data_IF_380196448667
#
_entry.id   IF_380196448667
#
_cell.length_a   1.000
_cell.length_b   1.000
_cell.length_c   1.000
_cell.angle_alpha   90.00
_cell.angle_beta   90.00
_cell.angle_gamma   90.00
#
_symmetry.space_group_name_H-M   'P 1'
#
loop_
_entity.id
_entity.type
_entity.pdbx_description
1 polymer ?
#
# COMPACT_ATOMS: atom_id res chain seq x y z
N UNK A 1 -7.83 -55.61 9.26
CA UNK A 1 -7.40 -54.24 8.37
C UNK A 1 -7.43 -53.01 9.21
N UNK A 2 -6.60 -52.26 9.51
CA UNK A 2 -6.72 -50.89 9.64
C UNK A 2 -7.42 -50.01 9.02
N UNK A 3 -8.35 -49.70 9.26
CA UNK A 3 -9.49 -48.83 8.58
C UNK A 3 -8.68 -47.45 8.62
N UNK A 4 -7.78 -47.16 7.42
CA UNK A 4 -7.51 -45.58 6.70
C UNK A 4 -8.74 -44.33 7.10
N UNK A 5 -8.29 -43.66 8.25
CA UNK A 5 -8.77 -42.25 8.47
C UNK A 5 -8.46 -41.74 7.53
N UNK A 6 -8.91 -41.33 6.01
CA UNK A 6 -8.73 -40.31 5.48
C UNK A 6 -9.19 -38.71 6.53
N UNK A 7 -8.17 -38.32 6.86
CA UNK A 7 -8.31 -37.19 7.73
C UNK A 7 -9.14 -36.07 6.21
N UNK A 8 -10.39 -35.67 6.68
CA UNK A 8 -10.94 -34.32 6.16
C UNK A 8 -9.96 -33.42 6.33
N UNK A 9 -9.54 -32.79 5.51
CA UNK A 9 -8.86 -31.58 5.68
C UNK A 9 -10.15 -30.88 5.26
N UNK A 10 -9.82 -29.62 6.18
CA UNK A 10 -11.44 -28.55 5.97
C UNK A 10 -10.66 -28.09 4.55
N UNK A 11 -11.52 -27.76 3.69
CA UNK A 11 -11.41 -26.90 2.58
C UNK A 11 -11.70 -25.94 2.96
N UNK A 12 -10.31 -25.06 2.66
CA UNK A 12 -10.33 -23.54 3.21
C UNK A 12 -10.49 -22.65 1.71
N UNK A 13 -10.82 -21.45 2.37
CA UNK A 13 -11.72 -20.37 1.44
C UNK A 13 -10.23 -19.31 1.21
N UNK A 14 -9.56 -19.46 -0.04
CA UNK A 14 -8.57 -18.53 -0.25
C UNK A 14 -9.18 -17.21 -1.40
N UNK A 15 -9.16 -15.77 -0.67
CA UNK A 15 -9.04 -14.82 -1.56
C UNK A 15 -7.29 -14.74 -2.43
N UNK A 16 -7.78 -14.84 -3.72
CA UNK A 16 -6.22 -14.59 -4.47
C UNK A 16 -6.53 -13.49 -5.22
N UNK A 17 -5.51 -12.27 -5.25
CA UNK A 17 -5.92 -11.05 -5.93
C UNK A 17 -4.37 -10.58 -6.87
N UNK A 18 -4.70 -10.36 -8.33
CA UNK A 18 -4.04 -10.23 -9.28
C UNK A 18 -3.18 -8.78 -9.92
N UNK A 19 -2.12 -7.96 -9.38
CA UNK A 19 -2.16 -6.82 -9.92
C UNK A 19 -2.31 -6.73 -11.67
N UNK A 20 -1.99 -5.48 -11.95
CA UNK A 20 -2.04 -5.54 -13.68
C UNK A 20 -0.90 -6.03 -14.07
N UNK A 21 0.21 -6.10 -13.45
CA UNK A 21 1.32 -6.56 -14.27
C UNK A 21 1.23 -8.06 -14.35
N UNK A 22 0.44 -8.88 -13.49
CA UNK A 22 0.47 -10.24 -13.44
C UNK A 22 -0.54 -10.58 -14.04
N UNK A 23 -1.23 -9.81 -14.82
CA UNK A 23 -2.92 -10.04 -15.66
C UNK A 23 -2.33 -9.10 -17.43
N UNK A 24 -1.04 -8.62 -17.30
CA UNK A 24 -0.84 -8.12 -18.69
C UNK A 24 -0.97 -8.26 -20.12
N UNK A 25 -0.92 -9.68 -20.22
CA UNK A 25 -1.11 -10.05 -21.38
C UNK A 25 -2.22 -11.56 -20.97
N UNK A 26 -2.44 -12.19 -22.25
CA UNK A 26 -2.74 -13.12 -22.88
C UNK A 26 -2.10 -14.44 -22.03
N UNK A 27 -0.89 -14.28 -22.25
CA UNK A 27 -0.11 -15.30 -21.74
C UNK A 27 0.23 -15.36 -20.37
N UNK A 28 0.02 -14.20 -19.61
CA UNK A 28 -0.11 -14.13 -17.96
C UNK A 28 -1.32 -14.08 -17.39
N UNK A 29 -2.55 -14.28 -18.13
CA UNK A 29 -3.72 -14.15 -17.51
C UNK A 29 -4.19 -15.99 -17.82
N UNK A 30 -3.20 -16.75 -18.60
CA UNK A 30 -3.57 -18.54 -18.55
C UNK A 30 -2.45 -18.94 -17.46
N UNK A 31 -1.59 -18.36 -17.31
CA UNK A 31 -0.21 -18.81 -15.88
C UNK A 31 -1.18 -19.11 -14.76
N UNK A 32 -1.80 -17.04 -14.38
CA UNK A 32 -2.90 -17.14 -12.95
C UNK A 32 -4.02 -18.01 -13.03
N UNK A 33 -4.66 -18.38 -14.49
CA UNK A 33 -5.70 -19.35 -14.43
C UNK A 33 -5.00 -20.80 -14.01
N UNK A 34 -4.26 -21.11 -14.81
CA UNK A 34 -3.25 -22.97 -14.05
C UNK A 34 -3.27 -22.25 -12.57
N UNK A 35 -2.57 -21.56 -12.02
CA UNK A 35 -2.40 -21.47 -10.68
C UNK A 35 -3.30 -21.64 -9.76
N UNK A 36 -4.77 -20.65 -10.16
CA UNK A 36 -5.95 -20.99 -10.01
C UNK A 36 -6.22 -22.21 -9.86
N UNK A 37 -6.17 -22.80 -10.55
CA UNK A 37 -6.62 -24.82 -10.67
C UNK A 37 -5.96 -25.12 -10.20
N UNK A 38 -4.75 -24.96 -10.13
CA UNK A 38 -3.94 -26.06 -9.12
C UNK A 38 -4.44 -25.67 -7.13
N UNK A 39 -4.59 -24.44 -7.25
CA UNK A 39 -4.97 -23.95 -5.63
C UNK A 39 -6.02 -24.79 -5.40
N UNK A 40 -7.11 -25.11 -6.21
CA UNK A 40 -8.65 -25.81 -5.93
C UNK A 40 -8.23 -27.03 -6.39
N UNK A 41 -7.26 -27.46 -7.32
CA UNK A 41 -7.26 -29.01 -7.25
C UNK A 41 -5.82 -29.92 -5.90
N UNK A 42 -5.79 -28.73 -5.43
CA UNK A 42 -5.10 -28.79 -3.52
C UNK A 42 -6.29 -28.86 -2.87
N UNK A 43 -7.63 -28.55 -3.38
CA UNK A 43 -9.10 -29.15 -2.44
C UNK A 43 -9.19 -27.34 -1.86
N UNK A 44 -8.84 -26.64 -2.14
CA UNK A 44 -9.11 -25.11 -2.00
C UNK A 44 -10.12 -24.86 -2.82
N UNK A 45 -11.50 -23.26 -1.97
CA UNK A 45 -11.89 -23.09 -2.98
C UNK A 45 -11.51 -21.45 -3.12
N UNK A 46 -11.58 -21.06 -4.06
CA UNK A 46 -11.01 -19.73 -4.62
C UNK A 46 -11.70 -18.54 -4.76
N UNK A 47 -11.89 -17.57 -4.83
CA UNK A 47 -11.76 -16.21 -5.09
C UNK A 47 -10.97 -15.64 -5.75
N UNK A 48 -11.37 -14.93 -6.95
CA UNK A 48 -9.96 -14.35 -7.81
C UNK A 48 -10.60 -12.72 -7.93
N UNK A 49 -10.02 -11.87 -7.46
CA UNK A 49 -9.57 -10.47 -7.80
C UNK A 49 -8.21 -10.23 -8.94
N UNK A 50 -9.20 -9.64 -9.99
CA UNK A 50 -8.03 -8.55 -10.72
C UNK A 50 -8.10 -7.62 -10.91
N UNK A 51 -6.85 -6.78 -11.29
CA UNK A 51 -6.89 -5.36 -11.70
C UNK A 51 -7.38 -5.39 -13.21
N UNK A 52 -7.10 -4.48 -13.83
CA UNK A 52 -6.71 -4.12 -15.11
C UNK A 52 -5.85 -4.42 -15.34
N UNK A 53 -5.88 -5.16 -16.85
CA UNK A 53 -4.41 -5.63 -17.77
C UNK A 53 -3.13 -4.47 -17.72
N UNK A 54 -1.97 -4.88 -17.14
CA UNK A 54 -0.74 -3.97 -17.40
C UNK A 54 -0.52 -2.29 -17.43
N UNK A 55 -0.83 -1.72 -18.59
CA UNK A 55 -1.00 -0.44 -18.41
C UNK A 55 -2.17 0.38 -18.50
N UNK A 56 -3.17 -0.43 -18.45
CA UNK A 56 -4.68 -0.16 -19.33
C UNK A 56 -5.12 0.85 -18.43
N UNK A 57 -5.45 1.03 -17.26
CA UNK A 57 -5.31 1.88 -16.93
C UNK A 57 -4.97 3.47 -17.38
N UNK A 58 -3.61 3.59 -17.47
CA UNK A 58 -2.77 4.77 -18.04
C UNK A 58 -3.20 5.04 -19.13
N UNK A 59 -3.51 4.24 -19.73
CA UNK A 59 -4.25 4.64 -21.26
C UNK A 59 -5.26 5.20 -21.51
N UNK A 60 -6.34 4.80 -20.15
CA UNK A 60 -7.87 4.89 -20.13
C UNK A 60 -7.36 6.63 -20.06
N UNK A 61 -6.55 6.76 -18.88
CA UNK A 61 -6.64 8.18 -18.41
C UNK A 61 -5.81 9.07 -19.41
N UNK A 62 -4.96 8.73 -20.61
CA UNK A 62 -4.53 9.74 -21.42
C UNK A 62 -5.76 9.76 -22.58
N UNK A 63 -6.50 8.60 -23.03
CA UNK A 63 -7.48 8.41 -23.73
C UNK A 63 -8.50 10.12 -23.37
N UNK A 64 -8.93 9.91 -22.04
CA UNK A 64 -9.64 11.09 -20.99
C UNK A 64 -9.28 12.53 -21.69
N UNK A 65 -7.68 12.37 -21.04
CA UNK A 65 -6.88 13.62 -21.61
C UNK A 65 -7.20 14.23 -22.88
N UNK A 66 -6.77 13.20 -23.96
CA UNK A 66 -7.19 13.58 -25.02
C UNK A 66 -8.11 13.73 -26.26
N UNK A 67 -9.74 13.62 -25.18
CA UNK A 67 -11.11 14.05 -25.21
C UNK A 67 -11.49 15.35 -24.15
N UNK A 68 -11.17 15.34 -23.45
CA UNK A 68 -11.71 16.53 -22.74
C UNK A 68 -11.04 17.12 -21.58
N UNK A 69 -10.85 18.36 -21.69
CA UNK A 69 -10.07 19.39 -20.48
C UNK A 69 -10.83 19.26 -19.04
N UNK A 70 -12.32 18.91 -19.25
CA UNK A 70 -12.77 19.05 -17.36
C UNK A 70 -12.72 17.64 -16.77
N UNK A 71 -13.24 16.81 -17.42
CA UNK A 71 -12.74 15.08 -16.93
C UNK A 71 -13.81 15.01 -15.41
N UNK A 72 -14.97 15.08 -15.86
CA UNK A 72 -15.72 14.92 -14.64
C UNK A 72 -15.48 13.55 -13.72
N UNK A 73 -15.13 13.45 -12.32
CA UNK A 73 -14.76 12.50 -11.36
C UNK A 73 -15.89 11.28 -11.55
N UNK A 74 -16.99 11.55 -11.64
CA UNK A 74 -18.48 10.71 -11.93
C UNK A 74 -17.53 9.75 -13.62
N UNK A 75 -17.66 10.80 -14.49
CA UNK A 75 -17.33 10.02 -15.97
C UNK A 75 -15.62 9.20 -15.66
N UNK A 76 -15.30 9.56 -15.29
CA UNK A 76 -14.01 9.00 -14.49
C UNK A 76 -13.58 7.80 -14.44
N UNK A 77 -14.69 7.80 -13.26
CA UNK A 77 -14.70 5.97 -12.42
C UNK A 77 -15.43 5.36 -13.45
N UNK A 78 -16.53 5.78 -14.20
CA UNK A 78 -16.49 4.87 -15.74
C UNK A 78 -16.02 4.10 -16.49
N UNK A 79 -15.33 5.07 -17.02
CA UNK A 79 -14.07 4.75 -17.99
C UNK A 79 -13.21 3.74 -17.32
N UNK A 80 -12.64 4.12 -16.36
CA UNK A 80 -11.23 3.26 -15.75
C UNK A 80 -11.57 1.87 -15.00
N UNK A 81 -12.92 1.74 -14.77
CA UNK A 81 -13.38 0.62 -14.29
C UNK A 81 -13.57 -0.07 -15.40
N UNK A 82 -13.25 0.03 -16.51
CA UNK A 82 -14.07 -0.84 -17.50
C UNK A 82 -12.70 -1.78 -17.96
N UNK A 83 -12.11 -0.96 -17.53
CA UNK A 83 -9.95 -2.15 -17.21
C UNK A 83 -10.31 -3.59 -17.11
N UNK A 84 -11.15 -2.92 -15.49
CA UNK A 84 -10.74 -4.84 -14.94
C UNK A 84 -12.02 -5.51 -15.24
N UNK A 85 -13.52 -5.00 -15.78
CA UNK A 85 -14.49 -5.64 -16.44
C UNK A 85 -14.25 -6.95 -17.40
N UNK A 86 -12.62 -6.28 -18.49
CA UNK A 86 -12.25 -6.94 -19.42
C UNK A 86 -11.08 -7.63 -18.92
N UNK A 87 -10.32 -7.61 -18.21
CA UNK A 87 -9.73 -8.51 -17.38
C UNK A 87 -10.39 -9.95 -16.81
N UNK A 88 -11.67 -9.53 -15.88
CA UNK A 88 -12.01 -10.67 -14.89
C UNK A 88 -13.07 -11.48 -16.46
N UNK A 89 -13.65 -11.08 -17.30
CA UNK A 89 -14.55 -11.82 -18.48
C UNK A 89 -13.18 -12.28 -19.54
N UNK A 90 -12.02 -11.90 -19.73
CA UNK A 90 -10.85 -12.93 -19.92
C UNK A 90 -10.36 -14.23 -18.94
N UNK A 91 -10.29 -13.64 -18.21
CA UNK A 91 -9.55 -14.66 -16.94
C UNK A 91 -11.17 -15.73 -16.92
N UNK A 92 -12.06 -15.25 -16.60
CA UNK A 92 -13.17 -16.35 -16.46
C UNK A 92 -13.23 -17.42 -18.11
N UNK A 93 -13.07 -16.84 -19.15
CA UNK A 93 -12.63 -17.85 -20.62
C UNK A 93 -11.55 -18.39 -20.63
N UNK A 94 -10.32 -18.07 -19.73
CA UNK A 94 -9.44 -18.82 -19.57
C UNK A 94 -9.48 -19.79 -18.71
N UNK A 95 -10.54 -19.99 -17.41
CA UNK A 95 -10.47 -20.93 -16.35
C UNK A 95 -11.73 -22.05 -17.32
N UNK A 96 -12.61 -21.60 -17.74
CA UNK A 96 -13.76 -22.68 -18.70
C UNK A 96 -12.32 -23.40 -19.74
N UNK A 97 -11.17 -22.95 -20.16
CA UNK A 97 -10.77 -23.25 -21.07
C UNK A 97 -9.78 -24.48 -20.34
N UNK A 98 -9.53 -24.49 -18.80
CA UNK A 98 -9.05 -25.24 -18.03
C UNK A 98 -10.07 -25.96 -17.49
N UNK A 99 -11.26 -26.42 -18.09
CA UNK A 99 -12.59 -27.05 -17.42
C UNK A 99 -12.79 -26.51 -16.10
N UNK A 100 -12.59 -25.70 -15.79
CA UNK A 100 -12.99 -24.87 -14.05
C UNK A 100 -13.44 -23.79 -14.36
N UNK A 101 -15.46 -24.27 -13.90
CA UNK A 101 -16.43 -23.76 -13.75
C UNK A 101 -15.62 -22.21 -13.21
N UNK A 102 -16.41 -20.69 -13.81
CA UNK A 102 -15.77 -19.68 -13.14
C UNK A 102 -16.72 -18.35 -13.60
N UNK A 103 -17.86 -17.40 -12.86
CA UNK A 103 -18.49 -16.38 -12.60
C UNK A 103 -17.63 -14.79 -12.65
N UNK A 104 -17.64 -14.30 -13.59
CA UNK A 104 -17.81 -12.56 -13.48
C UNK A 104 -18.14 -11.86 -12.46
N UNK A 105 -17.53 -10.90 -11.58
CA UNK A 105 -18.79 -9.94 -11.20
C UNK A 105 -18.12 -8.45 -10.96
N UNK A 106 -18.81 -7.37 -11.23
CA UNK A 106 -18.23 -6.25 -11.13
C UNK A 106 -18.37 -6.06 -9.72
N UNK A 107 -17.94 -4.47 -9.03
CA UNK A 107 -17.35 -4.42 -7.84
C UNK A 107 -19.07 -4.31 -6.99
N UNK A 108 -20.33 -3.70 -7.89
CA UNK A 108 -21.32 -3.97 -7.72
C UNK A 108 -22.22 -5.28 -7.21
N UNK A 109 -21.96 -5.68 -8.03
CA UNK A 109 -22.61 -7.30 -8.27
C UNK A 109 -21.82 -8.27 -7.34
N UNK A 110 -20.61 -8.03 -6.53
CA UNK A 110 -19.84 -8.89 -5.74
C UNK A 110 -20.24 -7.91 -4.30
N UNK A 111 -21.53 -6.76 -4.58
CA UNK A 111 -21.73 -6.41 -3.14
C UNK A 111 -21.13 -5.21 -2.74
N UNK A 112 -20.01 -4.29 -2.97
CA UNK A 112 -19.56 -3.42 -2.56
C UNK A 112 -20.57 -1.91 -2.92
N UNK A 113 -20.75 -1.44 -1.78
CA UNK A 113 -21.12 -0.33 -1.60
C UNK A 113 -20.04 1.06 -0.86
N UNK A 114 -20.14 1.66 -1.45
CA UNK A 114 -19.27 3.10 -1.48
C UNK A 114 -19.91 4.47 -0.85
N UNK A 115 -19.19 4.71 -0.61
CA UNK A 115 -19.70 6.30 -0.61
C UNK A 115 -19.34 7.24 -1.83
N UNK A 116 -19.90 8.69 -2.04
CA UNK A 116 -19.69 9.31 -3.60
C UNK A 116 -18.73 9.81 -3.80
N UNK A 117 -17.57 9.55 -2.97
CA UNK A 117 -16.56 10.68 -3.43
C UNK A 117 -15.51 9.73 -4.38
N UNK A 118 -16.01 10.00 -5.55
CA UNK A 118 -15.36 10.01 -6.96
C UNK A 118 -13.83 9.62 -6.98
N UNK A 119 -13.07 8.93 -7.95
CA UNK A 119 -11.76 8.27 -8.32
C UNK A 119 -10.50 7.88 -6.44
N UNK A 120 -11.25 8.05 -5.67
CA UNK A 120 -11.04 7.98 -4.36
C UNK A 120 -12.37 7.38 -3.32
N UNK A 121 -13.40 6.81 -3.64
CA UNK A 121 -14.48 5.83 -2.84
C UNK A 121 -13.58 5.09 -1.57
N UNK A 122 -14.58 5.43 -1.14
CA UNK A 122 -14.52 4.14 0.65
C UNK A 122 -15.61 3.43 0.63
N UNK A 123 -15.19 1.58 0.96
CA UNK A 123 -15.84 1.17 1.09
C UNK A 123 -16.90 1.40 2.32
N UNK A 124 -18.16 0.93 2.26
CA UNK A 124 -19.49 1.51 3.33
C UNK A 124 -19.09 0.13 4.29
N UNK A 125 -20.25 -0.41 3.20
CA UNK A 125 -20.19 -1.72 3.17
C UNK A 125 -19.97 -3.02 2.22
N UNK A 126 -19.93 -4.10 2.47
CA UNK A 126 -19.84 -5.38 1.54
C UNK A 126 -20.86 -6.47 2.08
N UNK A 127 -21.87 -6.80 0.98
CA UNK A 127 -22.69 -8.00 0.56
C UNK A 127 -22.57 -8.96 -0.25
N UNK A 128 -21.17 -9.83 0.38
CA UNK A 128 -20.74 -10.84 -1.07
C UNK A 128 -21.53 -12.00 -1.07
N UNK A 129 -22.95 -11.63 -0.90
CA UNK A 129 -24.04 -13.01 -0.99
C UNK A 129 -23.80 -13.89 -2.73
N UNK A 130 -23.79 -12.89 -3.43
CA UNK A 130 -23.89 -13.38 -4.91
C UNK A 130 -22.39 -14.37 -5.32
N UNK A 131 -21.31 -13.83 -4.74
CA UNK A 131 -19.97 -14.68 -4.52
C UNK A 131 -19.84 -15.77 -3.72
N UNK A 132 -20.89 -15.67 -2.72
CA UNK A 132 -20.62 -17.08 -1.94
C UNK A 132 -21.65 -18.02 -2.33
N UNK A 133 -23.33 -17.51 -3.27
CA UNK A 133 -23.46 -18.62 -3.79
C UNK A 133 -22.90 -19.41 -4.90
N UNK A 134 -21.94 -18.84 -5.55
CA UNK A 134 -20.96 -19.10 -6.67
C UNK A 134 -20.35 -20.05 -6.04
N UNK A 135 -19.59 -20.11 -4.58
CA UNK A 135 -18.54 -20.87 -4.15
C UNK A 135 -19.13 -21.97 -3.50
N UNK A 136 -20.35 -22.00 -3.33
CA UNK A 136 -21.58 -23.13 -2.77
C UNK A 136 -21.56 -23.52 -3.76
N UNK A 137 -21.85 -23.47 -4.80
CA UNK A 137 -22.19 -23.93 -6.47
C UNK A 137 -20.59 -24.52 -7.06
N UNK A 138 -19.63 -24.31 -6.24
CA UNK A 138 -18.40 -25.57 -6.28
C UNK A 138 -17.28 -24.51 -7.65
N UNK A 139 -17.75 -23.28 -8.04
CA UNK A 139 -17.41 -22.23 -8.68
C UNK A 139 -16.56 -20.99 -8.15
N UNK A 140 -15.39 -20.88 -9.19
CA UNK A 140 -14.76 -19.91 -9.06
C UNK A 140 -15.50 -18.60 -9.06
N UNK A 141 -15.48 -17.47 -8.31
CA UNK A 141 -15.87 -16.35 -8.44
C UNK A 141 -14.74 -15.39 -8.82
N UNK A 142 -15.02 -14.44 -9.94
CA UNK A 142 -14.31 -13.70 -9.96
C UNK A 142 -13.94 -11.85 -10.14
N UNK A 143 -13.68 -11.48 -9.63
CA UNK A 143 -14.21 -9.85 -9.37
C UNK A 143 -13.30 -9.25 -9.41
N UNK A 144 -13.85 -8.01 -10.19
CA UNK A 144 -13.21 -6.77 -11.01
C UNK A 144 -12.80 -6.29 -9.66
N UNK A 145 -11.94 -5.59 -9.44
CA UNK A 145 -10.26 -4.70 -7.93
C UNK A 145 -11.34 -3.38 -8.36
N UNK A 146 -10.74 -2.90 -7.30
CA UNK A 146 -10.87 -1.25 -7.24
C UNK A 146 -12.09 -0.85 -7.74
N UNK A 147 -13.38 -1.22 -7.70
CA UNK A 147 -14.69 -0.90 -7.89
C UNK A 147 -15.73 -0.73 -7.03
N UNK A 148 -16.91 -0.48 -7.07
CA UNK A 148 -17.95 -0.61 -6.55
C UNK A 148 -19.13 0.29 -7.03
N UNK A 149 -20.22 0.61 -6.01
CA UNK A 149 -21.74 1.59 -6.75
C UNK A 149 -21.94 2.41 -5.19
N UNK A 150 -22.12 3.30 -5.79
CA UNK A 150 -22.38 4.81 -4.72
C UNK A 150 -23.26 4.17 -4.15
N UNK A 151 -23.98 5.29 -2.87
CA UNK A 151 -25.17 5.31 -2.38
C UNK A 151 -26.10 5.85 -3.48
N UNK A 152 -25.82 6.39 -4.62
CA UNK A 152 -26.65 7.19 -4.90
C UNK A 152 -26.44 6.45 -7.24
N UNK A 153 -26.20 4.95 -6.64
CA UNK A 153 -26.21 3.88 -7.92
C UNK A 153 -25.16 4.38 -9.05
N UNK A 154 -24.09 5.39 -8.82
CA UNK A 154 -23.04 5.24 -9.44
C UNK A 154 -21.61 4.61 -9.43
N UNK A 155 -21.11 4.15 -10.80
CA UNK A 155 -20.24 3.31 -10.31
C UNK A 155 -18.91 4.09 -9.75
N UNK A 156 -18.00 3.48 -8.61
CA UNK A 156 -17.35 4.15 -8.41
C UNK A 156 -15.77 3.68 -8.88
N UNK A 157 -14.69 4.19 -8.54
CA UNK A 157 -13.52 3.42 -8.05
C UNK A 157 -12.63 3.95 -6.99
N UNK A 158 -12.19 3.07 -6.68
CA UNK A 158 -11.06 2.85 -4.94
C UNK A 158 -10.15 3.63 -4.92
N UNK A 159 -9.74 4.13 -6.25
CA UNK A 159 -8.17 4.90 -6.09
C UNK A 159 -7.19 3.50 -6.49
N UNK A 160 -5.90 4.05 -6.32
CA UNK A 160 -4.69 3.57 -6.05
C UNK A 160 -4.59 2.52 -4.92
N UNK A 161 -4.35 0.84 -5.35
CA UNK A 161 -4.13 0.00 -3.89
C UNK A 161 -5.57 -0.23 -3.56
N UNK A 162 -6.71 0.13 -5.04
CA UNK A 162 -8.27 -0.74 -4.54
C UNK A 162 -8.37 -1.99 -4.90
N UNK A 163 -7.76 -2.38 -5.83
CA UNK A 163 -7.80 -4.19 -5.71
C UNK A 163 -6.97 -4.94 -4.60
N UNK A 164 -5.85 -4.19 -3.97
CA UNK A 164 -5.77 -5.39 -2.35
C UNK A 164 -6.68 -5.10 -1.47
N UNK A 165 -7.59 -3.53 -1.69
CA UNK A 165 -8.46 -3.35 -0.22
C UNK A 165 -9.97 -3.83 -0.80
N UNK A 166 -10.00 -4.25 -2.56
CA UNK A 166 -11.22 -5.45 -2.75
C UNK A 166 -10.45 -6.52 -2.07
N UNK A 167 -9.93 -7.47 -2.29
CA UNK A 167 -9.47 -8.41 -2.05
C UNK A 167 -9.48 -8.90 -0.53
N UNK A 168 -9.25 -7.56 0.11
CA UNK A 168 -8.83 -7.40 1.63
C UNK A 168 -10.73 -8.06 2.11
N UNK A 169 -11.48 -6.86 1.84
CA UNK A 169 -12.93 -6.76 2.13
C UNK A 169 -13.94 -8.01 1.43
N UNK A 170 -13.64 -8.31 0.65
CA UNK A 170 -13.92 -9.95 0.29
C UNK A 170 -13.47 -10.99 1.47
N UNK A 171 -12.31 -10.72 2.01
CA UNK A 171 -11.61 -11.82 2.64
C UNK A 171 -12.76 -11.62 3.84
N UNK A 172 -12.67 -10.24 4.46
CA UNK A 172 -13.70 -10.39 5.55
C UNK A 172 -15.07 -10.59 5.62
N UNK A 173 -15.60 -9.98 4.07
CA UNK A 173 -16.98 -10.73 4.13
C UNK A 173 -17.28 -11.78 3.80
N UNK A 174 -16.73 -12.88 3.36
CA UNK A 174 -16.57 -13.78 3.27
C UNK A 174 -15.88 -15.00 4.60
N UNK A 175 -15.46 -14.37 5.25
CA UNK A 175 -14.58 -15.28 6.38
C UNK A 175 -13.48 -16.09 5.80
N UNK A 176 -12.72 -15.56 5.11
CA UNK A 176 -11.89 -16.47 3.88
C UNK A 176 -10.47 -16.79 4.98
N UNK A 177 -10.43 -17.90 5.12
CA UNK A 177 -8.57 -18.28 5.67
C UNK A 177 -7.16 -17.39 5.65
N UNK A 178 -7.47 -16.86 4.57
CA UNK A 178 -6.40 -16.37 4.05
C UNK A 178 -6.55 -15.28 2.58
N UNK A 179 -6.05 -14.28 2.68
CA UNK A 179 -6.04 -13.15 1.50
C UNK A 179 -4.49 -12.94 0.79
N UNK A 180 -4.05 -13.77 -0.29
CA UNK A 180 -2.99 -13.55 -0.94
C UNK A 180 -2.76 -12.14 -1.90
N UNK A 181 -1.61 -11.87 -1.53
CA UNK A 181 -1.71 -10.33 -2.84
C UNK A 181 -0.48 -10.79 -3.47
N UNK A 182 -0.74 -11.23 -4.92
CA UNK A 182 0.47 -11.65 -5.70
C UNK A 182 0.54 -9.63 -6.41
N UNK A 183 1.81 -9.98 -6.32
CA UNK A 183 2.50 -8.54 -7.12
C UNK A 183 4.41 -9.37 -7.72
N UNK A 184 4.76 -8.10 -8.03
CA UNK A 184 5.48 -8.77 -9.10
C UNK A 184 7.16 -8.55 -8.08
N UNK A 185 6.51 -8.77 -6.91
CA UNK A 185 7.66 -9.01 -6.05
C UNK A 185 7.72 -9.93 -4.82
N UNK A 186 8.71 -11.07 -4.21
CA UNK A 186 7.85 -12.36 -4.13
C UNK A 186 8.20 -12.29 -2.44
N UNK A 187 7.69 -10.91 -1.94
CA UNK A 187 7.17 -11.31 -0.81
C UNK A 187 7.68 -9.57 0.25
N UNK A 188 7.68 -9.54 1.61
CA UNK A 188 8.02 -8.39 2.12
C UNK A 188 9.84 -8.17 2.33
N UNK A 189 10.31 -7.13 2.16
CA UNK A 189 12.23 -7.80 2.24
C UNK A 189 12.49 -6.52 3.31
N UNK A 190 13.68 -6.51 4.00
CA UNK A 190 14.45 -6.25 4.87
C UNK A 190 14.26 -4.77 4.28
N UNK A 191 14.83 -4.35 3.15
CA UNK A 191 15.20 -3.41 2.36
C UNK A 191 14.49 -3.59 0.69
N UNK A 192 14.87 -2.55 -0.18
CA UNK A 192 14.95 -3.15 -1.19
C UNK A 192 15.72 -3.88 -2.01
N UNK A 193 15.21 -5.53 -2.64
CA UNK A 193 16.67 -5.84 -3.08
C UNK A 193 16.84 -5.21 -4.07
N UNK A 194 16.29 -4.15 -5.07
CA UNK A 194 16.88 -3.44 -6.05
C UNK A 194 18.26 -2.38 -5.73
N UNK A 195 17.97 -2.34 -4.14
CA UNK A 195 19.09 -1.45 -3.59
C UNK A 195 19.71 -1.84 -3.16
N UNK A 196 19.77 -3.22 -2.10
CA UNK A 196 20.16 -3.89 -1.84
C UNK A 196 20.46 -5.75 -1.95
N UNK A 197 21.37 -5.78 -2.33
CA UNK A 197 21.79 -7.46 -3.04
C UNK A 197 21.24 -7.88 -1.78
N UNK A 198 21.95 -7.96 -0.75
CA UNK A 198 21.72 -8.68 0.70
C UNK A 198 20.52 -8.54 1.29
N UNK A 199 19.23 -8.02 0.90
CA UNK A 199 18.03 -7.68 1.45
C UNK A 199 17.35 -9.36 1.59
N UNK A 200 17.06 -9.32 2.66
CA UNK A 200 16.45 -10.81 2.82
C UNK A 200 14.73 -9.96 2.86
N UNK A 201 13.91 -12.17 2.21
CA UNK A 201 12.79 -11.81 2.50
C UNK A 201 12.44 -12.25 3.69
N UNK A 202 11.75 -11.90 4.90
CA UNK A 202 10.76 -11.77 5.84
C UNK A 202 9.62 -12.79 5.61
N UNK A 203 9.90 -13.74 6.57
CA UNK A 203 9.39 -15.01 6.31
C UNK A 203 7.66 -14.36 7.17
N UNK A 204 7.24 -13.74 8.10
CA UNK A 204 6.04 -12.59 8.58
C UNK A 204 6.75 -11.32 9.16
N UNK A 205 5.71 -10.98 9.52
CA UNK A 205 6.00 -9.37 9.73
C UNK A 205 4.44 -9.07 10.30
N UNK A 206 4.45 -7.92 11.28
CA UNK A 206 3.27 -7.59 12.14
C UNK A 206 2.72 -6.66 10.97
N UNK A 207 1.12 -6.42 11.18
CA UNK A 207 0.37 -5.16 10.63
C UNK A 207 1.29 -4.04 11.23
N UNK A 208 1.65 -3.98 12.44
CA UNK A 208 2.30 -2.53 12.90
C UNK A 208 3.50 -2.12 12.07
N UNK A 209 3.85 -3.43 12.31
CA UNK A 209 5.74 -2.84 11.08
C UNK A 209 5.67 -2.76 9.78
N UNK A 210 4.29 -3.42 9.28
CA UNK A 210 3.86 -3.82 7.82
C UNK A 210 3.32 -1.96 7.62
N UNK A 211 2.30 -1.56 8.31
CA UNK A 211 2.06 -0.06 8.11
C UNK A 211 2.93 1.11 7.83
N UNK A 212 3.66 0.49 8.96
CA UNK A 212 5.08 1.72 9.50
C UNK A 212 6.08 1.63 8.10
N UNK A 213 5.86 0.60 7.49
CA UNK A 213 7.16 0.29 6.05
C UNK A 213 6.03 0.87 5.23
N UNK A 214 4.53 0.87 4.96
CA UNK A 214 3.93 1.08 3.89
C UNK A 214 4.24 2.80 4.06
N UNK A 215 3.81 3.18 5.23
CA UNK A 215 3.86 4.52 5.06
C UNK A 215 4.92 5.73 4.92
N UNK A 216 6.02 4.76 4.88
CA UNK A 216 7.19 5.86 5.00
C UNK A 216 7.92 4.86 2.62
N UNK A 217 7.41 4.40 2.74
CA UNK A 217 7.63 4.07 0.89
C UNK A 217 7.90 2.96 0.57
N UNK A 218 7.28 1.82 1.18
CA UNK A 218 7.20 0.32 0.65
C UNK A 218 6.38 0.41 0.08
N UNK A 219 6.15 0.20 -1.59
CA UNK A 219 5.33 -0.03 -2.70
C UNK A 219 4.13 -1.02 -2.31
N UNK A 220 4.73 -2.12 -1.59
CA UNK A 220 3.68 -3.06 -1.78
C UNK A 220 3.70 -4.32 -0.65
N UNK A 221 2.53 -4.23 0.34
CA UNK A 221 0.85 -4.09 -0.40
C UNK A 221 1.00 -2.79 -0.64
N UNK A 222 -0.76 -2.36 -0.80
CA UNK A 222 -1.12 -0.82 -0.54
C UNK A 222 -1.66 -0.72 1.07
N UNK A 223 -1.42 0.47 1.96
CA UNK A 223 -1.13 0.94 2.91
C UNK A 223 -2.86 0.27 3.12
N UNK A 224 -3.79 1.14 2.60
CA UNK A 224 -5.19 0.89 2.47
C UNK A 224 -5.62 -0.61 3.04
N UNK A 225 -4.75 -1.47 2.36
CA UNK A 225 -5.12 -2.78 2.41
C UNK A 225 -4.75 -3.25 3.31
N UNK A 226 -3.59 -3.00 4.09
CA UNK A 226 -3.22 -3.46 5.13
C UNK A 226 -4.09 -2.72 6.43
N UNK A 227 -4.23 -1.81 6.26
CA UNK A 227 -4.80 -0.97 7.79
C UNK A 227 -6.51 -1.74 7.96
N UNK A 228 -7.00 -2.20 6.53
CA UNK A 228 -8.91 -2.47 6.66
C UNK A 228 -8.31 -4.15 7.05
N UNK A 229 -7.02 -5.01 6.41
CA UNK A 229 -6.79 -6.11 6.89
C UNK A 229 -6.37 -6.55 8.36
N UNK A 230 -5.41 -5.42 9.10
CA UNK A 230 -5.66 -5.11 10.61
C UNK A 230 -7.17 -5.02 11.52
N UNK A 231 -7.74 -4.16 10.84
CA UNK A 231 -8.69 -3.22 11.50
C UNK A 231 -9.98 -4.64 11.63
N UNK A 232 -10.17 -5.55 10.48
CA UNK A 232 -11.08 -6.60 10.54
C UNK A 232 -9.80 -8.05 10.72
N UNK A 233 -8.96 -8.01 11.37
CA UNK A 233 -8.38 -9.38 11.29
C UNK A 233 -7.83 -10.19 10.16
N UNK A 234 -7.69 -9.76 8.85
CA UNK A 234 -7.69 -10.99 7.67
C UNK A 234 -6.19 -10.75 7.70
N UNK A 235 -6.08 -12.34 7.56
CA UNK A 235 -4.90 -12.75 7.44
C UNK A 235 -4.18 -12.72 5.98
N UNK A 236 -2.96 -11.78 5.83
CA UNK A 236 -2.69 -11.90 4.72
C UNK A 236 -0.81 -12.06 4.38
N UNK A 237 -1.25 -12.71 3.12
CA UNK A 237 -0.12 -13.47 2.45
C UNK A 237 0.38 -12.80 1.16
N UNK A 238 1.46 -12.16 1.37
CA UNK A 238 2.21 -11.16 -0.14
C UNK A 238 2.87 -12.25 -0.57
N UNK A 239 2.64 -12.48 -2.32
CA UNK A 239 3.66 -13.74 -2.80
C UNK A 239 3.55 -12.62 -4.25
N UNK A 240 5.03 -13.57 -4.76
CA UNK A 240 5.32 -13.53 -6.10
C UNK A 240 4.26 -13.88 -7.35
N UNK A 241 3.58 -13.18 -8.32
CA UNK A 241 2.95 -13.48 -9.41
C UNK A 241 3.63 -14.59 -10.12
N UNK A 242 5.21 -14.48 -10.50
CA UNK A 242 6.36 -14.73 -11.49
C UNK A 242 6.93 -15.97 -10.53
N UNK A 243 7.09 -15.99 -9.66
CA UNK A 243 8.33 -17.15 -9.13
C UNK A 243 7.33 -18.72 -8.41
N UNK A 244 5.52 -18.25 -7.93
CA UNK A 244 4.61 -19.25 -6.87
C UNK A 244 5.48 -19.42 -5.80
N UNK A 245 6.60 -18.89 -5.19
CA UNK A 245 7.22 -19.17 -3.61
C UNK A 245 6.50 -18.99 -2.82
N UNK A 246 6.77 -19.74 -1.51
CA UNK A 246 6.42 -18.86 -0.07
C UNK A 246 6.61 -17.67 -0.34
N UNK A 247 5.37 -16.42 0.33
CA UNK A 247 6.14 -15.45 0.36
C UNK A 247 5.93 -14.62 1.54
N UNK A 248 5.69 -13.77 2.15
CA UNK A 248 5.51 -13.18 3.41
C UNK A 248 4.47 -13.48 4.07
N UNK A 249 3.96 -13.93 5.46
CA UNK A 249 3.00 -13.80 5.84
C UNK A 249 2.79 -12.33 6.72
N UNK A 250 1.45 -11.80 6.55
CA UNK A 250 1.30 -10.33 7.76
C UNK A 250 0.12 -10.90 8.46
N UNK A 251 0.54 -11.07 9.74
CA UNK A 251 -0.67 -11.47 11.36
C UNK A 251 -0.46 -10.70 12.06
N UNK A 252 -1.26 -10.71 13.35
CA UNK A 252 -1.14 -10.23 14.63
C UNK A 252 0.00 -10.78 14.91
N UNK A 253 0.98 -10.02 16.30
CA UNK A 253 1.96 -10.10 16.25
C UNK A 253 1.98 -11.75 16.52
N UNK A 254 2.90 -12.98 16.82
CA UNK A 254 2.97 -14.11 17.05
C UNK A 254 3.75 -13.88 18.24
N UNK A 255 3.47 -14.79 19.40
CA UNK A 255 4.20 -14.90 20.40
C UNK A 255 5.67 -15.64 20.24
N UNK A 256 6.19 -15.08 19.68
CA UNK A 256 7.45 -15.23 19.58
C UNK A 256 8.04 -14.72 20.97
N UNK A 257 9.09 -15.40 21.47
CA UNK A 257 9.47 -14.75 23.28
C UNK A 257 10.77 -13.77 22.86
N UNK A 258 11.69 -13.87 21.57
CA UNK A 258 12.56 -12.68 21.46
C UNK A 258 12.21 -12.55 19.61
N UNK A 259 11.64 -11.52 19.43
CA UNK A 259 12.04 -10.81 17.76
C UNK A 259 13.02 -9.96 17.77
N UNK A 260 13.40 -10.05 16.66
CA UNK A 260 14.44 -9.18 16.14
C UNK A 260 14.45 -7.38 16.37
N UNK A 261 14.89 -6.81 16.82
CA UNK A 261 14.93 -5.05 17.18
C UNK A 261 14.75 -4.25 15.74
N UNK A 262 15.22 -4.53 15.30
CA UNK A 262 14.92 -4.04 13.76
C UNK A 262 14.57 -4.84 12.81
N UNK A 263 13.47 -4.84 11.97
CA UNK A 263 12.60 -5.80 10.94
C UNK A 263 13.30 -5.34 9.73
N UNK A 264 13.13 -3.56 9.29
CA UNK A 264 13.86 -3.22 8.02
C UNK A 264 14.46 -1.99 8.01
N UNK A 265 15.08 -1.66 6.61
CA UNK A 265 15.31 -0.02 6.73
C UNK A 265 14.22 -0.02 5.25
N UNK A 266 13.90 1.41 5.20
CA UNK A 266 12.81 1.64 4.47
C UNK A 266 13.45 2.80 3.66
N UNK A 267 13.93 2.94 2.64
CA UNK A 267 14.53 4.13 1.30
C UNK A 267 12.60 4.74 0.95
N UNK A 268 12.70 6.03 0.90
CA UNK A 268 12.38 6.68 -0.09
C UNK A 268 12.64 8.27 -0.96
N UNK A 269 12.70 8.27 -2.04
CA UNK A 269 13.39 9.40 -2.54
C UNK A 269 12.12 10.46 -3.73
N UNK A 270 10.74 10.15 -3.00
CA UNK A 270 9.81 10.97 -3.60
C UNK A 270 9.31 12.53 -2.34
N UNK A 271 9.83 12.07 -1.75
CA UNK A 271 9.68 13.40 -0.82
C UNK A 271 10.16 14.66 -1.25
N UNK A 272 9.83 15.40 -0.96
CA UNK A 272 10.21 17.15 -0.84
C UNK A 272 9.86 17.96 0.19
N UNK A 273 10.79 18.98 0.55
CA UNK A 273 10.85 19.47 1.64
C UNK A 273 10.21 20.36 1.68
N UNK A 274 9.09 20.83 2.66
CA UNK A 274 8.36 22.84 2.80
C UNK A 274 9.20 23.49 3.89
N UNK A 275 9.99 24.62 3.95
CA UNK A 275 9.90 25.12 5.07
C UNK A 275 8.91 26.75 5.09
N UNK A 276 8.44 27.08 5.85
CA UNK A 276 7.79 28.27 6.35
C UNK A 276 8.87 29.06 7.07
N UNK A 277 9.81 29.60 7.11
CA UNK A 277 10.10 30.63 8.25
C UNK A 277 9.78 31.94 8.88
N UNK A 278 9.75 32.14 10.12
CA UNK A 278 9.57 33.13 10.62
C UNK A 278 7.54 33.60 11.27
N UNK A 279 7.08 32.07 11.43
CA UNK A 279 6.08 31.97 11.45
C UNK A 279 5.54 32.50 13.20
N UNK A 280 4.50 33.23 13.16
CA UNK A 280 4.26 33.85 14.62
C UNK A 280 3.69 32.75 15.13
N UNK A 281 4.42 32.64 16.60
CA UNK A 281 4.02 31.50 17.44
C UNK A 281 2.63 31.98 18.54
N UNK A 282 1.62 31.61 17.50
CA UNK A 282 0.55 32.02 18.01
C UNK A 282 -0.47 30.99 18.01
N UNK A 283 -1.55 30.55 19.19
CA UNK A 283 -2.41 29.37 18.77
C UNK A 283 -3.14 29.61 17.63
N UNK A 284 -3.15 28.57 16.83
CA UNK A 284 -4.02 28.59 15.51
C UNK A 284 -3.34 28.43 14.32
N UNK A 285 -2.42 28.66 14.42
CA UNK A 285 -0.94 29.01 13.10
C UNK A 285 -0.84 27.94 12.50
N UNK A 286 -0.96 26.35 13.02
CA UNK A 286 -0.31 25.44 12.75
C UNK A 286 -2.17 24.95 11.57
N UNK A 287 -2.79 25.26 12.10
CA UNK A 287 -4.23 24.97 11.64
C UNK A 287 -4.57 25.79 10.35
N UNK A 288 -4.29 27.09 10.40
CA UNK A 288 -4.23 28.17 9.12
C UNK A 288 -3.05 27.56 7.89
N UNK A 289 -1.93 26.89 8.15
CA UNK A 289 -1.16 26.54 7.48
C UNK A 289 -1.64 24.79 6.90
N UNK A 290 -2.53 24.00 7.78
CA UNK A 290 -1.98 22.73 7.05
C UNK A 290 -3.47 22.82 6.92
N UNK A 291 -4.77 22.95 6.92
CA UNK A 291 -6.34 23.40 6.97
C UNK A 291 -6.74 23.33 5.44
N UNK A 292 -5.70 24.68 4.38
CA UNK A 292 -6.20 24.57 3.37
C UNK A 292 -5.27 23.38 2.49
N UNK A 293 -4.40 22.90 2.71
CA UNK A 293 -3.86 21.47 2.09
C UNK A 293 -4.53 20.35 1.86
N UNK A 294 -5.26 20.04 3.71
CA UNK A 294 -5.91 19.24 3.35
C UNK A 294 -6.91 19.12 2.55
N UNK A 295 -8.06 20.39 2.42
CA UNK A 295 -9.08 20.99 2.04
C UNK A 295 -8.68 20.90 0.18
N UNK A 296 -7.44 20.41 -0.04
CA UNK A 296 -6.99 20.49 -1.88
C UNK A 296 -6.46 18.74 -1.78
N UNK A 297 -6.45 18.02 -0.78
CA UNK A 297 -5.96 16.40 -0.66
C UNK A 297 -4.25 16.27 -0.47
N UNK A 298 -3.99 17.56 -0.35
CA UNK A 298 -2.68 17.34 -0.44
C UNK A 298 -1.97 16.66 0.91
N UNK A 299 -1.13 15.46 0.95
CA UNK A 299 -0.66 15.01 2.12
C UNK A 299 0.27 15.62 2.59
N UNK A 300 0.90 15.22 3.65
CA UNK A 300 1.81 15.75 4.52
C UNK A 300 2.13 14.86 5.20
N UNK A 301 3.30 14.73 5.92
CA UNK A 301 3.85 13.88 6.71
C UNK A 301 5.22 14.30 7.80
N UNK A 302 6.10 14.07 8.03
CA UNK A 302 6.86 14.28 9.01
C UNK A 302 6.94 16.02 9.02
N UNK A 303 5.98 16.44 10.17
CA UNK A 303 5.83 17.66 10.69
C UNK A 303 7.34 18.18 11.48
N UNK A 304 8.03 19.37 11.46
CA UNK A 304 8.75 19.45 12.51
C UNK A 304 8.62 20.89 12.90
N UNK A 305 8.40 21.40 14.12
CA UNK A 305 8.26 22.84 14.75
C UNK A 305 9.35 22.65 16.03
N UNK A 306 10.33 23.72 15.88
CA UNK A 306 10.69 24.10 17.02
C UNK A 306 10.28 25.67 17.78
N UNK A 307 9.86 25.71 19.04
CA UNK A 307 9.87 27.13 19.84
C UNK A 307 11.53 27.91 19.46
N UNK A 308 11.13 28.98 19.43
CA UNK A 308 12.14 30.65 19.61
C UNK A 308 11.53 31.31 20.65
N UNK A 309 12.62 31.82 21.83
CA UNK A 309 12.73 32.75 22.30
C UNK A 309 11.53 34.38 21.71
N UNK A 310 12.14 34.28 20.76
CA UNK A 310 12.17 35.41 20.13
C UNK A 310 10.19 35.56 19.74
N UNK A 311 9.95 34.83 19.52
CA UNK A 311 7.78 34.85 19.15
C UNK A 311 7.84 34.21 18.23
N UNK A 312 8.85 33.64 17.31
CA UNK A 312 9.00 33.36 16.02
C UNK A 312 9.23 32.04 15.79
N UNK A 313 8.48 30.97 14.90
CA UNK A 313 9.14 29.81 14.79
C UNK A 313 9.38 29.47 13.05
N UNK A 314 10.24 28.38 12.99
CA UNK A 314 10.15 28.21 11.10
C UNK A 314 8.86 26.60 11.57
N UNK A 315 8.39 26.57 10.71
CA UNK A 315 7.86 25.31 10.51
C UNK A 315 8.36 23.97 9.15
N UNK A 316 8.56 23.04 9.57
CA UNK A 316 9.30 22.41 8.38
C UNK A 316 8.32 20.91 8.00
N UNK A 317 7.80 20.53 6.71
CA UNK A 317 7.39 19.63 6.39
C UNK A 317 7.39 18.89 5.40
N UNK A 318 7.16 17.82 4.88
CA UNK A 318 7.58 16.69 3.84
C UNK A 318 6.50 16.73 3.35
N UNK A 319 5.72 16.23 2.23
CA UNK A 319 5.10 16.11 1.03
C UNK A 319 5.43 15.19 -0.08
N UNK A 320 4.19 14.52 -0.80
CA UNK A 320 4.98 13.58 -2.36
C UNK A 320 5.94 14.76 -3.09
N UNK A 321 6.89 15.09 -3.81
CA UNK A 321 7.52 15.34 -4.74
C UNK A 321 6.27 15.90 -6.35
N UNK A 322 5.78 15.04 -6.12
CA UNK A 322 4.41 15.42 -7.48
C UNK A 322 3.29 16.36 -6.64
N UNK A 323 3.12 16.48 -5.31
CA UNK A 323 2.15 17.54 -4.98
C UNK A 323 3.05 18.68 -4.83
N UNK A 324 4.15 18.73 -4.89
CA UNK A 324 4.99 19.68 -4.50
C UNK A 324 4.62 21.00 -5.16
N UNK A 325 4.33 21.40 -6.50
CA UNK A 325 3.55 22.45 -6.94
C UNK A 325 2.54 23.34 -6.17
N UNK A 326 1.44 22.48 -5.84
CA UNK A 326 0.07 22.76 -5.23
C UNK A 326 0.56 23.07 -4.16
N UNK A 327 1.03 22.59 -3.27
CA UNK A 327 1.58 22.56 -1.90
C UNK A 327 2.15 23.95 -1.73
N UNK A 328 2.93 24.17 -2.51
CA UNK A 328 3.95 24.82 -2.80
C UNK A 328 3.17 26.79 -2.21
N UNK A 329 1.99 26.70 -3.55
CA UNK A 329 1.25 27.86 -3.75
C UNK A 329 0.10 27.77 -2.51
N UNK A 330 -0.35 27.47 -2.22
CA UNK A 330 -1.07 26.97 -1.07
C UNK A 330 -0.29 27.53 0.07
N UNK A 331 0.51 27.18 0.26
CA UNK A 331 1.35 27.54 1.65
C UNK A 331 1.76 28.68 1.71
N UNK A 332 2.04 28.91 0.54
CA UNK A 332 2.51 30.93 0.17
C UNK A 332 1.44 31.43 0.33
N UNK A 333 -0.09 31.26 0.08
CA UNK A 333 -0.84 32.06 0.40
C UNK A 333 -1.38 31.91 2.11
N UNK A 334 -1.17 30.75 2.31
CA UNK A 334 -1.12 30.49 4.03
C UNK A 334 0.07 31.28 5.12
N UNK A 335 1.21 31.45 4.45
CA UNK A 335 2.04 31.94 4.94
C UNK A 335 1.95 33.62 4.95
N UNK A 336 1.45 34.29 3.94
CA UNK A 336 1.57 35.73 3.88
C UNK A 336 0.02 35.95 4.22
N UNK A 337 -1.40 35.21 4.91
CA UNK A 337 -2.07 35.59 5.82
C UNK A 337 -1.62 35.64 7.03
N UNK A 338 -0.87 34.40 7.49
CA UNK A 338 -0.14 34.65 9.00
C UNK A 338 0.96 35.29 9.35
N UNK A 339 1.11 36.05 8.35
CA UNK A 339 2.49 37.32 8.89
C UNK A 339 3.66 36.49 8.69
N UNK A 340 4.42 35.04 7.90
CA UNK A 340 5.26 34.76 7.71
C UNK A 340 6.53 35.04 7.26
N UNK A 341 7.67 34.98 7.73
CA UNK A 341 8.90 35.77 6.60
C UNK A 341 9.06 35.21 5.37
N UNK A 342 8.83 33.82 4.67
CA UNK A 342 8.85 33.18 3.41
C UNK A 342 8.78 31.66 3.33
N UNK A 343 8.12 31.34 2.58
CA UNK A 343 8.63 30.17 2.06
C UNK A 343 9.66 29.22 1.34
N UNK A 344 10.26 28.28 1.38
CA UNK A 344 11.10 27.71 1.06
C UNK A 344 11.25 26.31 0.96
N UNK A 345 11.43 25.54 -0.65
CA UNK A 345 10.84 24.16 -1.34
C UNK A 345 12.56 23.75 -1.19
N UNK A 346 12.71 22.20 -1.29
CA UNK A 346 13.45 21.13 -1.32
C UNK A 346 13.18 19.71 -1.84
N UNK A 347 13.62 19.99 -3.09
CA UNK A 347 13.08 18.50 -3.77
C UNK A 347 14.75 17.49 -3.63
N UNK A 348 15.71 18.33 -3.20
CA UNK A 348 16.73 17.54 -3.46
C UNK A 348 17.11 16.37 -2.12
N UNK A 349 16.29 16.44 -1.09
CA UNK A 349 15.82 15.45 -0.27
C UNK A 349 15.41 14.12 -0.43
N UNK A 350 15.58 13.16 0.41
CA UNK A 350 15.04 11.64 0.74
C UNK A 350 15.06 11.50 1.93
N UNK A 351 14.50 10.24 2.26
CA UNK A 351 14.34 9.72 3.49
C UNK A 351 14.61 8.39 3.66
N UNK A 352 15.34 7.95 4.71
CA UNK A 352 15.55 6.88 5.32
C UNK A 352 14.94 6.26 6.21
N UNK A 353 14.64 5.42 6.62
CA UNK A 353 13.49 5.00 7.70
C UNK A 353 13.87 3.64 8.30
N UNK A 354 14.50 3.11 9.59
CA UNK A 354 14.47 2.13 10.17
C UNK A 354 13.18 1.57 11.18
N UNK A 355 12.66 0.82 10.73
CA UNK A 355 11.35 -0.32 11.00
C UNK A 355 11.48 -1.28 12.15
N UNK A 356 11.16 -1.30 13.25
CA UNK A 356 10.96 -2.49 14.10
C UNK A 356 10.08 -2.26 15.38
N UNK A 357 9.73 -3.69 15.33
CA UNK A 357 8.73 -3.02 17.13
C UNK A 357 9.84 -3.71 18.25
N UNK A 358 11.03 -4.12 18.30
CA UNK A 358 11.89 -3.66 19.05
C UNK A 358 12.29 -2.75 19.70
N UNK A 359 11.92 -1.42 18.79
CA UNK A 359 12.52 -0.11 19.17
C UNK A 359 12.28 0.41 20.49
N UNK A 360 10.93 0.21 20.67
CA UNK A 360 10.74 0.79 22.28
C UNK A 360 11.08 0.51 23.30
N UNK A 361 11.52 -0.58 23.37
CA UNK A 361 11.89 -1.43 24.12
C UNK A 361 14.21 -1.56 24.46
N UNK A 362 14.60 -1.15 23.51
CA UNK A 362 16.31 -1.02 22.86
C UNK A 362 16.42 0.31 23.21
N UNK A 363 16.30 1.08 23.54
CA UNK A 363 17.52 2.23 24.14
C UNK A 363 18.48 2.56 22.97
N UNK A 364 19.29 2.99 22.52
CA UNK A 364 20.47 2.78 21.84
C UNK A 364 20.04 2.61 20.50
N UNK A 365 19.13 2.41 19.40
CA UNK A 365 18.84 1.85 17.86
C UNK A 365 18.75 3.16 17.60
N UNK A 366 18.29 4.60 17.99
CA UNK A 366 18.60 6.11 17.52
C UNK A 366 20.08 6.67 17.68
N UNK A 367 20.69 5.64 18.71
CA UNK A 367 22.33 6.11 18.11
C UNK A 367 23.26 5.74 17.51
N UNK A 368 22.82 4.63 17.55
CA UNK A 368 23.53 3.56 16.11
C UNK A 368 22.94 3.89 15.01
N UNK A 369 22.02 4.44 15.04
CA UNK A 369 21.22 5.30 13.31
C UNK A 369 22.12 6.06 13.18
N UNK A 370 22.49 7.31 13.90
CA UNK A 370 23.21 8.34 13.72
C UNK A 370 24.46 8.36 13.75
N UNK A 371 25.04 7.24 14.70
CA UNK A 371 26.44 7.11 14.76
C UNK A 371 26.73 6.65 13.15
N UNK A 372 26.28 5.41 12.50
CA UNK A 372 26.24 5.00 11.14
C UNK A 372 26.35 5.84 10.39
N UNK A 373 25.00 6.80 10.06
CA UNK A 373 25.11 8.10 9.19
C UNK A 373 26.33 8.94 9.17
N UNK A 374 27.29 9.27 10.25
CA UNK A 374 27.47 10.38 10.74
C UNK A 374 28.98 10.09 10.38
N UNK A 375 29.56 8.57 11.03
CA UNK A 375 30.34 7.86 10.48
C UNK A 375 30.70 7.61 8.28
N UNK A 376 29.81 7.92 7.68
CA UNK A 376 30.02 7.79 6.66
C UNK A 376 29.87 9.12 6.26
N UNK A 377 29.46 10.23 6.70
CA UNK A 377 29.61 11.81 6.42
C UNK A 377 28.16 11.82 6.08
N UNK A 378 27.33 11.44 6.23
CA UNK A 378 25.49 11.76 5.81
C UNK A 378 25.05 12.63 6.79
N UNK A 379 24.86 13.72 6.61
CA UNK A 379 24.21 14.68 7.05
C UNK A 379 22.41 14.35 7.34
N UNK A 380 22.07 14.53 8.73
CA UNK A 380 20.48 14.56 9.06
C UNK A 380 19.65 15.76 8.86
N UNK A 381 18.98 16.43 7.54
CA UNK A 381 18.19 17.62 7.70
C UNK A 381 17.35 17.56 8.71
N UNK A 382 16.29 16.21 8.88
CA UNK A 382 15.17 15.85 9.48
C UNK A 382 14.89 15.05 10.37
N UNK A 383 14.89 14.47 11.50
CA UNK A 383 14.52 13.71 12.55
C UNK A 383 12.91 13.32 12.88
N UNK A 384 12.38 12.49 12.57
CA UNK A 384 11.23 11.98 13.04
C UNK A 384 10.97 10.63 13.57
N UNK A 385 10.34 10.08 14.81
CA UNK A 385 10.28 9.07 15.73
C UNK A 385 8.50 8.71 15.77
N UNK A 386 8.26 7.32 15.78
CA UNK A 386 7.41 6.66 16.33
C UNK A 386 8.31 5.67 17.55
N UNK A 387 6.63 5.05 17.90
CA UNK A 387 7.23 3.76 18.93
C UNK A 387 7.80 2.90 18.27
N UNK A 388 7.79 2.79 17.12
CA UNK A 388 8.41 1.36 16.14
C UNK A 388 9.19 1.86 14.76
N UNK A 389 9.36 2.77 15.07
CA UNK A 389 9.89 3.82 13.72
C UNK A 389 11.21 5.57 14.05
N UNK A 390 12.03 5.07 13.38
CA UNK A 390 12.68 6.57 13.18
C UNK A 390 13.38 6.61 11.76
N UNK A 391 12.48 8.09 11.44
CA UNK A 391 13.13 8.37 9.31
C UNK A 391 13.92 9.68 9.91
N UNK A 392 15.13 9.40 8.99
CA UNK A 392 15.57 10.48 8.72
C UNK A 392 15.94 11.00 7.22
N UNK A 393 15.88 12.48 7.36
CA UNK A 393 15.76 13.00 5.94
C UNK A 393 17.14 13.28 5.83
N UNK A 394 17.97 12.76 4.38
CA UNK A 394 19.38 12.99 3.53
C UNK A 394 19.14 13.68 2.83
N UNK A 395 20.30 14.16 2.15
CA UNK A 395 20.25 14.30 0.48
C UNK A 395 20.04 12.96 -0.21
N UNK A 396 18.86 13.34 -1.33
CA UNK A 396 18.48 12.12 -2.21
C UNK A 396 19.91 11.31 -2.95
N UNK A 397 21.07 12.06 -2.87
CA UNK A 397 21.67 11.36 -3.63
C UNK A 397 22.60 10.22 -2.37
N UNK A 398 22.28 10.31 -0.54
CA UNK A 398 23.09 10.17 -0.14
C UNK A 398 21.71 8.07 0.56
N UNK A 399 20.70 8.57 0.18
CA UNK A 399 19.75 7.27 0.63
C UNK A 399 20.08 6.33 0.28
N UNK A 400 20.65 5.54 -1.16
CA UNK A 400 21.21 4.61 -1.06
C UNK A 400 22.20 3.82 -0.45
N UNK A 401 23.51 5.17 0.11
CA UNK A 401 24.39 4.47 1.07
C UNK A 401 23.83 4.90 2.23
N UNK A 402 22.69 5.63 2.93
CA UNK A 402 22.28 5.29 4.20
C UNK A 402 21.98 4.07 4.27
N UNK A 403 21.02 3.82 3.36
CA UNK A 403 20.38 2.79 3.10
C UNK A 403 20.66 1.24 3.33
N UNK A 404 22.19 1.12 2.59
CA UNK A 404 23.30 -0.07 2.69
C UNK A 404 23.99 0.08 4.04
N UNK A 405 24.57 1.07 4.59
CA UNK A 405 25.19 1.22 6.02
C UNK A 405 24.68 0.82 7.60
N UNK A 406 23.09 1.38 6.98
CA UNK A 406 22.16 0.86 8.17
C UNK A 406 21.81 -0.26 8.44
N UNK A 407 21.34 -1.27 7.03
CA UNK A 407 21.23 -2.67 6.59
C UNK A 407 22.38 -3.26 7.51
N UNK A 408 23.78 -2.91 7.24
CA UNK A 408 24.52 -3.80 7.59
C UNK A 408 24.63 -3.54 9.33
N UNK A 409 24.59 -2.44 9.97
CA UNK A 409 24.88 -1.96 10.95
C UNK A 409 23.76 -2.76 11.95
N UNK A 410 22.52 -2.91 11.54
CA UNK A 410 21.66 -3.62 11.76
C UNK A 410 21.49 -5.17 11.54
N UNK A 411 22.53 -6.19 11.32
CA UNK A 411 22.96 -7.19 10.24
C UNK A 411 21.37 -7.56 9.80
N UNK A 412 20.31 -7.17 8.94
CA UNK A 412 19.39 -7.47 8.42
C UNK A 412 19.67 -8.55 7.47
N UNK A 413 20.60 -8.83 6.80
CA UNK A 413 21.27 -10.18 6.00
C UNK A 413 21.39 -11.42 6.72
N UNK A 414 21.33 -11.24 7.86
CA UNK A 414 21.69 -12.31 8.99
C UNK A 414 20.44 -12.63 9.83
N UNK A 415 19.56 -13.79 9.43
CA UNK A 415 17.92 -13.93 10.16
C UNK A 415 18.40 -14.91 11.12
#
# INVERSE_FOLDING_TARGET
MPSIRVAFRPVSLIIQKFGGTSVADPDRIREVADHVKRTRDHGNDVVLVVSAMGKETDQLLRLAEEVSETRPAREMDMLITAGERKAIALMCMALHDMDVQADSFTGSQAGFLTDTNHQNAKILTINPQRVQETIDAGRVAVVAGSQGVSTDNNVTFLGRGGSDTTAVALAHGLNADACELYTDVSGVFTTDPRVCDQARKLASISFDELLEMTAVGCPKPAMRSVEVARSYGVRLHVRSAFTWEPGTWVDKEENTMEKPIISAVVPDTSQAKVTISGVPDNPGVAAAIFRPLADQNVNVDMIVQNTSDDGVTDISFTLPTEQLAIGTEIVTNAAQEIGAAGVSTDDTIGRVSVVGAGMASNPGVAATIFETLSNEGINIGMISTSAIRVSCVVAKSDVEKATLVLHDAFELDKG
#
